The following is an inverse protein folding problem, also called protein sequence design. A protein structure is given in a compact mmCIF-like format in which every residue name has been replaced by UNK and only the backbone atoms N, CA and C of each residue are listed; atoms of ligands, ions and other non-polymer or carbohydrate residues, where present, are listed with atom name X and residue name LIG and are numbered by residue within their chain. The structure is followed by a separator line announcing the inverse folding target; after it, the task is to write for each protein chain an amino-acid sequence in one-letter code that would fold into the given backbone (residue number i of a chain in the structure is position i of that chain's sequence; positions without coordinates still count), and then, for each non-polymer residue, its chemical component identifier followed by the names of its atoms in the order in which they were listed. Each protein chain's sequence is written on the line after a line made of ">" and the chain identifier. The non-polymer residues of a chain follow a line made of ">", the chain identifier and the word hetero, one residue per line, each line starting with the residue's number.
data_IF_148548270331
#
_entry.id   IF_148548270331
#
_cell.length_a   1.000
_cell.length_b   1.000
_cell.length_c   1.000
_cell.angle_alpha   90.00
_cell.angle_beta   90.00
_cell.angle_gamma   90.00
#
_symmetry.space_group_name_H-M   'P 1'
#
loop_
_entity.id
_entity.type
_entity.pdbx_description
1 polymer ?
#
# COMPACT_ATOMS: atom_id res chain seq x y z
N UNK A 1 42.94 3.73 32.83
CA UNK A 1 41.52 3.76 32.38
C UNK A 1 41.25 4.87 31.42
N UNK A 2 42.77 5.63 31.29
CA UNK A 2 42.40 7.44 30.48
C UNK A 2 41.89 7.13 28.95
N UNK A 3 42.14 5.56 28.13
CA UNK A 3 42.32 5.50 26.83
C UNK A 3 41.07 5.64 26.10
N UNK A 4 40.57 4.74 27.18
CA UNK A 4 39.02 4.61 26.89
C UNK A 4 37.93 5.76 26.27
N UNK A 5 38.26 6.77 26.82
CA UNK A 5 37.77 8.28 26.81
C UNK A 5 37.90 8.39 25.42
N UNK A 6 38.78 8.39 24.74
CA UNK A 6 38.93 8.51 23.14
C UNK A 6 37.71 8.15 22.28
N UNK A 7 37.13 6.79 22.30
CA UNK A 7 36.30 6.04 21.86
C UNK A 7 35.03 6.24 22.11
N UNK A 8 34.22 7.63 22.98
CA UNK A 8 33.23 7.71 22.96
C UNK A 8 32.61 8.75 22.27
N UNK A 9 33.26 9.47 21.48
CA UNK A 9 32.88 10.29 20.42
C UNK A 9 32.02 9.21 19.03
N UNK A 10 33.14 8.01 18.83
CA UNK A 10 32.82 7.34 17.70
C UNK A 10 31.73 6.43 17.83
N UNK A 11 31.36 6.22 19.48
CA UNK A 11 30.31 5.31 19.90
C UNK A 11 28.67 6.19 19.23
N UNK A 12 29.04 7.98 20.13
CA UNK A 12 27.66 8.59 19.26
C UNK A 12 27.31 8.45 18.12
N UNK A 13 28.58 8.55 17.20
CA UNK A 13 28.04 8.48 15.62
C UNK A 13 27.89 7.24 15.03
N UNK A 14 27.55 6.11 16.09
CA UNK A 14 27.08 4.81 15.39
C UNK A 14 25.77 4.96 15.90
N UNK A 15 25.17 5.73 16.74
CA UNK A 15 24.03 5.83 17.53
C UNK A 15 23.05 6.59 17.02
N UNK A 16 23.42 7.40 15.92
CA UNK A 16 22.41 8.30 15.27
C UNK A 16 22.02 7.86 14.11
N UNK A 17 20.68 7.70 14.32
CA UNK A 17 19.78 7.37 13.41
C UNK A 17 19.23 8.70 12.93
N UNK A 18 19.26 8.69 11.89
CA UNK A 18 18.07 9.97 11.37
C UNK A 18 16.83 9.37 10.63
N UNK A 19 16.16 10.25 11.63
CA UNK A 19 14.55 9.46 11.22
C UNK A 19 14.00 10.24 10.55
N UNK A 20 13.65 10.49 9.30
CA UNK A 20 12.77 11.33 8.61
C UNK A 20 11.18 11.50 8.71
N UNK A 21 10.51 12.52 9.10
CA UNK A 21 9.37 12.68 9.25
C UNK A 21 8.91 12.26 8.21
N UNK A 22 7.83 11.14 7.64
CA UNK A 22 7.28 10.93 6.23
C UNK A 22 5.86 11.61 6.78
N UNK A 23 5.26 13.04 5.98
CA UNK A 23 4.01 13.32 6.08
C UNK A 23 3.13 12.79 4.50
N UNK A 24 2.78 11.42 5.13
CA UNK A 24 1.91 10.51 3.61
C UNK A 24 0.56 11.33 4.14
N UNK A 25 0.48 12.22 3.13
CA UNK A 25 -1.60 12.90 2.77
C UNK A 25 -2.51 11.33 3.02
N UNK A 26 -2.66 11.00 3.39
CA UNK A 26 -3.81 9.53 3.50
C UNK A 26 -5.32 10.42 3.21
N UNK A 27 -5.40 11.76 3.02
CA UNK A 27 -6.58 12.25 2.91
C UNK A 27 -7.54 11.32 1.60
N UNK A 28 -9.08 10.61 2.82
CA UNK A 28 -9.80 10.29 2.01
C UNK A 28 -10.15 9.94 0.84
N UNK A 29 -10.84 11.81 0.48
CA UNK A 29 -11.54 12.18 -0.92
C UNK A 29 -10.64 11.98 -1.86
N UNK A 30 -9.14 11.66 -2.37
CA UNK A 30 -8.91 11.64 -3.20
C UNK A 30 -7.89 9.86 -3.25
N UNK A 31 -8.26 9.36 -2.27
CA UNK A 31 -7.93 7.99 -1.89
C UNK A 31 -8.71 6.54 -2.63
N UNK A 32 -10.11 6.71 -3.07
CA UNK A 32 -11.25 5.98 -3.46
C UNK A 32 -10.80 5.33 -4.70
N UNK A 33 -10.01 4.37 -4.82
CA UNK A 33 -9.20 3.79 -5.98
C UNK A 33 -10.43 2.62 -6.62
N UNK A 34 -10.50 2.56 -7.44
CA UNK A 34 -11.23 1.04 -8.13
C UNK A 34 -9.72 -0.19 -8.20
N UNK A 35 -10.31 -1.35 -7.81
CA UNK A 35 -9.40 -2.56 -7.35
C UNK A 35 -10.44 -3.54 -8.36
N UNK A 36 -9.42 -4.03 -9.62
CA UNK A 36 -9.65 -5.02 -10.30
C UNK A 36 -9.09 -6.58 -10.08
N UNK A 37 -9.99 -7.34 -9.08
CA UNK A 37 -9.16 -8.58 -8.93
C UNK A 37 -9.86 -9.95 -10.02
N UNK A 38 -9.15 -10.28 -10.35
CA UNK A 38 -9.30 -11.51 -11.18
C UNK A 38 -8.75 -12.72 -11.68
N UNK A 39 -8.98 -14.11 -12.25
CA UNK A 39 -8.95 -14.75 -13.47
C UNK A 39 -9.42 -15.00 -14.51
N UNK A 40 -8.45 -14.01 -15.55
CA UNK A 40 -8.61 -14.25 -16.84
C UNK A 40 -7.72 -14.90 -17.87
N UNK A 41 -8.10 -15.85 -18.79
CA UNK A 41 -7.43 -16.63 -19.39
C UNK A 41 -8.05 -16.82 -20.62
N UNK A 42 -7.09 -17.66 -21.50
CA UNK A 42 -6.87 -18.01 -23.40
C UNK A 42 -8.06 -19.20 -23.07
N UNK A 43 -7.89 -20.08 -22.53
CA UNK A 43 -8.82 -21.03 -22.38
C UNK A 43 -10.92 -20.64 -21.84
N UNK A 44 -10.69 -22.03 -23.01
CA UNK A 44 -12.56 -21.74 -22.63
C UNK A 44 -13.03 -22.41 -21.11
N UNK A 45 -12.71 -21.79 -20.51
CA UNK A 45 -13.34 -22.02 -19.19
C UNK A 45 -13.67 -20.81 -18.11
N UNK A 46 -14.03 -20.86 -16.95
CA UNK A 46 -14.80 -20.41 -16.44
C UNK A 46 -13.41 -19.33 -15.68
N UNK A 47 -13.85 -18.37 -16.07
CA UNK A 47 -13.31 -16.87 -15.49
C UNK A 47 -13.99 -15.84 -14.47
N UNK A 48 -13.19 -15.42 -13.54
CA UNK A 48 -13.85 -14.77 -12.67
C UNK A 48 -13.34 -13.34 -12.26
N UNK A 49 -13.97 -12.33 -12.06
CA UNK A 49 -13.69 -10.54 -11.71
C UNK A 49 -14.39 -10.59 -10.23
N UNK A 50 -14.00 -9.53 -9.47
CA UNK A 50 -14.46 -9.02 -8.61
C UNK A 50 -13.68 -7.13 -8.40
N UNK A 51 -14.59 -6.55 -8.86
CA UNK A 51 -14.57 -5.05 -8.81
C UNK A 51 -14.65 -4.30 -7.14
N UNK A 52 -14.04 -3.84 -6.66
CA UNK A 52 -14.27 -3.11 -5.01
C UNK A 52 -13.81 -1.78 -5.38
N UNK A 53 -13.71 -1.08 -4.27
CA UNK A 53 -13.39 0.15 -4.15
C UNK A 53 -12.46 0.23 -2.57
N UNK A 54 -11.03 0.96 -2.78
CA UNK A 54 -10.48 1.04 -1.91
C UNK A 54 -11.44 1.74 -0.75
N UNK A 55 -11.17 1.38 0.46
CA UNK A 55 -11.52 2.20 2.26
C UNK A 55 -10.83 2.93 2.64
N UNK A 56 -11.52 3.64 3.40
CA UNK A 56 -10.52 5.13 4.21
C UNK A 56 -9.46 4.11 4.64
N UNK A 57 -8.41 4.34 5.15
CA UNK A 57 -7.23 3.80 6.29
C UNK A 57 -7.48 4.06 7.71
N UNK A 58 -8.48 5.24 7.92
CA UNK A 58 -9.09 5.37 9.28
C UNK A 58 -10.08 4.81 9.73
N UNK A 59 -11.05 4.11 8.54
CA UNK A 59 -12.44 3.06 8.98
C UNK A 59 -12.13 2.18 9.10
N UNK A 60 -12.38 1.87 9.59
CA UNK A 60 -12.28 -0.31 9.60
C UNK A 60 -13.85 -0.87 9.06
N UNK A 61 -13.59 -0.32 8.20
CA UNK A 61 -15.06 -0.77 7.08
C UNK A 61 -14.29 -2.12 6.16
N UNK A 62 -15.14 -2.61 5.88
CA UNK A 62 -14.60 -3.54 4.53
C UNK A 62 -14.50 -2.56 3.54
N UNK A 63 -13.87 -3.01 2.34
CA UNK A 63 -13.58 -2.12 0.63
C UNK A 63 -15.46 -2.79 0.23
N UNK A 64 -16.49 -1.54 -0.15
CA UNK A 64 -17.36 -1.77 -1.11
C UNK A 64 -17.48 -2.59 -1.91
N UNK A 65 -17.73 -3.69 -2.43
CA UNK A 65 -17.82 -4.60 -3.67
C UNK A 65 -18.70 -3.68 -4.68
N UNK A 66 -18.30 -3.38 -5.78
CA UNK A 66 -18.69 -2.60 -7.17
C UNK A 66 -19.84 -3.42 -7.75
N UNK A 67 -21.36 -3.44 -8.12
CA UNK A 67 -22.29 -3.77 -8.74
C UNK A 67 -22.64 -3.32 -9.67
N UNK A 68 -23.28 -4.14 -10.61
CA UNK A 68 -23.88 -3.12 -11.64
C UNK A 68 -23.07 -3.03 -12.82
N UNK A 69 -21.60 -2.95 -12.46
CA UNK A 69 -20.66 -2.27 -13.63
C UNK A 69 -20.67 -3.12 -14.86
N UNK A 70 -20.14 -2.41 -16.38
CA UNK A 70 -20.32 -3.28 -17.45
C UNK A 70 -18.74 -3.68 -17.55
N UNK A 71 -18.23 -4.46 -17.54
CA UNK A 71 -17.10 -5.18 -17.72
C UNK A 71 -16.80 -5.81 -19.62
N UNK A 72 -15.98 -5.21 -20.11
CA UNK A 72 -15.22 -6.06 -21.18
C UNK A 72 -13.87 -6.15 -21.22
N UNK A 73 -14.02 -6.96 -22.14
CA UNK A 73 -12.63 -7.75 -22.04
C UNK A 73 -12.12 -7.98 -23.55
N UNK A 74 -11.10 -6.83 -23.73
CA UNK A 74 -10.24 -7.34 -25.27
C UNK A 74 -9.07 -7.46 -25.20
N UNK A 75 -8.54 -8.36 -26.29
CA UNK A 75 -7.51 -8.53 -26.74
C UNK A 75 -6.23 -7.70 -27.48
N UNK A 76 -6.48 -6.23 -27.57
CA UNK A 76 -5.96 -5.63 -28.28
C UNK A 76 -4.54 -5.45 -28.47
#
# INVERSE_FOLDING_TARGET
>A
MKKFILFIPIIYLLISSCSEIIDMNLNSANNNRLVVEGRITDELKIQWLRLSRTSDYFVNQQANAEIGAIVSISNE
#
